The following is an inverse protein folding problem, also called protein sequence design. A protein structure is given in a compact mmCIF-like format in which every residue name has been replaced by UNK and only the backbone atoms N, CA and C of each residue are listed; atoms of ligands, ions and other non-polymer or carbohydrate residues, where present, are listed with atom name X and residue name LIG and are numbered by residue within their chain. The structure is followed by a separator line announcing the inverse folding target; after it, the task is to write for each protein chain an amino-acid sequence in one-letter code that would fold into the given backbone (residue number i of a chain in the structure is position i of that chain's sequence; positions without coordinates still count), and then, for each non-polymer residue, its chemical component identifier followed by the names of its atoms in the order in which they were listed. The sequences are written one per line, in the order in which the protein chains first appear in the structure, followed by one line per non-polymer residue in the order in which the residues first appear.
data_IF_733799898493
#
_entry.id   IF_733799898493
#
_cell.length_a   1.000
_cell.length_b   1.000
_cell.length_c   1.000
_cell.angle_alpha   90.00
_cell.angle_beta   90.00
_cell.angle_gamma   90.00
#
_symmetry.space_group_name_H-M   'P 1'
#
loop_
_entity.id
_entity.type
_entity.pdbx_description
1 polymer ?
#
# COMPACT_ATOMS: atom_id res chain seq x y z
N UNK A 1 25.58 4.06 -0.54
CA UNK A 1 24.81 2.75 0.17
C UNK A 1 24.20 1.86 -0.76
N UNK A 2 24.09 0.67 -0.61
CA UNK A 2 23.61 -0.43 -1.66
C UNK A 2 22.02 -0.58 -0.52
N UNK A 3 21.10 -1.36 -1.30
CA UNK A 3 20.42 -1.90 -0.14
C UNK A 3 19.25 -2.50 -0.98
N UNK A 4 18.94 -4.04 -0.54
CA UNK A 4 18.61 -5.13 -0.99
C UNK A 4 16.73 -5.51 -1.57
N UNK A 5 16.26 -6.00 -1.70
CA UNK A 5 14.48 -6.04 -2.14
C UNK A 5 14.45 -6.76 -1.03
N UNK A 6 13.37 -6.28 -0.60
CA UNK A 6 12.37 -6.13 1.21
C UNK A 6 13.22 -5.02 1.63
N UNK A 7 13.85 -4.33 1.77
CA UNK A 7 14.49 -2.91 2.55
C UNK A 7 13.47 -1.83 2.38
N UNK A 8 13.01 -1.41 3.48
CA UNK A 8 12.00 -0.64 3.42
C UNK A 8 12.77 0.99 3.37
N UNK A 9 13.09 2.03 2.83
CA UNK A 9 14.01 3.18 3.45
C UNK A 9 12.89 4.24 3.26
N UNK A 10 13.34 5.17 4.40
CA UNK A 10 12.47 6.33 5.32
C UNK A 10 13.51 7.32 4.96
N UNK A 11 13.28 8.35 3.58
CA UNK A 11 13.89 9.57 3.65
C UNK A 11 13.53 11.05 4.48
N UNK A 12 14.26 11.72 4.80
CA UNK A 12 14.43 12.74 5.57
C UNK A 12 15.20 13.72 5.18
N UNK A 13 15.25 15.04 5.97
CA UNK A 13 16.06 16.32 5.34
C UNK A 13 17.51 16.03 5.71
N UNK A 14 17.92 14.79 6.41
CA UNK A 14 19.27 15.05 6.51
C UNK A 14 19.67 13.31 5.84
N UNK A 15 18.91 13.32 4.88
CA UNK A 15 19.38 11.83 4.40
C UNK A 15 18.05 10.28 4.68
N UNK A 16 18.43 9.72 3.63
CA UNK A 16 17.59 8.25 3.98
C UNK A 16 17.95 7.38 5.26
N UNK A 17 17.53 7.05 5.72
CA UNK A 17 17.56 5.52 7.03
C UNK A 17 16.61 4.43 6.81
N UNK A 18 16.95 3.39 7.10
CA UNK A 18 15.99 2.32 6.79
C UNK A 18 14.97 2.56 7.84
N UNK A 19 13.99 2.48 7.55
CA UNK A 19 12.62 2.09 8.21
C UNK A 19 12.12 0.46 9.19
N UNK A 20 12.63 -0.13 7.65
CA UNK A 20 12.22 -1.64 8.01
C UNK A 20 13.41 -2.24 7.25
N UNK A 21 13.97 -3.42 7.52
CA UNK A 21 14.79 -4.38 7.08
C UNK A 21 14.35 -5.92 7.13
N UNK A 22 14.00 -6.49 6.32
CA UNK A 22 13.78 -8.21 6.95
C UNK A 22 14.99 -8.64 6.91
N UNK A 23 14.98 -9.23 8.54
CA UNK A 23 16.61 -9.79 8.52
C UNK A 23 16.94 -10.84 7.46
N UNK A 24 17.83 -10.65 6.67
CA UNK A 24 18.86 -10.97 6.12
C UNK A 24 20.29 -11.89 7.27
N UNK A 25 21.00 -12.65 7.19
CA UNK A 25 21.59 -12.59 8.45
C UNK A 25 22.64 -11.71 8.01
N UNK A 26 22.60 -11.18 9.76
CA UNK A 26 24.13 -10.19 10.13
C UNK A 26 24.46 -9.19 9.27
N UNK A 27 23.92 -8.10 8.71
CA UNK A 27 24.63 -6.91 8.97
C UNK A 27 24.63 -5.86 9.73
N UNK A 28 25.62 -6.07 10.27
CA UNK A 28 26.49 -5.44 11.57
C UNK A 28 26.64 -4.42 11.88
N UNK A 29 25.52 -3.45 11.22
CA UNK A 29 26.10 -1.90 11.48
C UNK A 29 24.92 -1.26 11.54
N UNK A 30 23.59 -0.71 12.63
CA UNK A 30 22.24 -0.27 12.59
C UNK A 30 21.43 -0.69 12.49
N UNK A 31 21.19 -1.88 11.97
CA UNK A 31 20.11 -2.81 11.43
C UNK A 31 19.07 -2.30 12.42
N UNK A 32 17.66 -2.34 11.64
CA UNK A 32 15.93 -2.58 12.33
C UNK A 32 16.57 -3.98 12.34
N UNK A 33 16.92 -4.96 13.56
CA UNK A 33 15.94 -6.50 13.43
C UNK A 33 14.55 -6.08 13.48
N UNK A 34 13.69 -7.02 13.08
CA UNK A 34 12.40 -7.49 13.09
C UNK A 34 12.84 -7.92 14.06
N UNK A 35 12.70 -8.83 15.73
CA UNK A 35 12.55 -9.87 16.06
C UNK A 35 11.21 -10.90 16.11
N UNK A 36 11.36 -11.41 15.42
CA UNK A 36 9.72 -11.96 15.10
C UNK A 36 9.25 -12.02 13.60
N UNK A 37 9.73 -11.31 12.78
CA UNK A 37 9.66 -11.28 11.02
C UNK A 37 11.18 -11.33 10.50
N UNK A 38 11.37 -13.20 10.95
CA UNK A 38 12.32 -13.40 10.13
C UNK A 38 12.32 -14.07 9.21
N UNK A 39 12.26 -12.81 8.06
CA UNK A 39 12.42 -13.67 6.86
C UNK A 39 13.34 -14.81 6.29
N UNK A 40 14.39 -15.13 7.09
CA UNK A 40 14.92 -16.47 6.74
C UNK A 40 14.11 -17.40 6.95
N UNK A 41 13.05 -17.56 7.93
CA UNK A 41 11.99 -18.21 8.62
C UNK A 41 10.56 -18.07 7.59
N UNK A 42 10.65 -17.19 7.42
CA UNK A 42 10.08 -17.26 5.94
C UNK A 42 10.45 -17.41 5.15
N UNK A 43 9.61 -18.60 4.27
CA UNK A 43 10.12 -19.40 3.27
C UNK A 43 10.45 -18.48 1.96
N UNK A 44 10.86 -17.22 2.36
CA UNK A 44 12.07 -16.19 1.35
C UNK A 44 13.35 -17.42 0.97
N UNK A 45 13.03 -18.81 0.91
CA UNK A 45 13.74 -19.64 1.00
C UNK A 45 14.30 -19.88 -0.80
N UNK A 46 13.18 -19.59 -1.60
CA UNK A 46 13.49 -18.88 -3.42
C UNK A 46 14.03 -17.50 -3.68
N UNK A 47 14.02 -17.03 -2.44
CA UNK A 47 14.71 -15.33 -2.46
C UNK A 47 13.66 -14.45 -3.57
N UNK A 48 12.45 -15.07 -3.84
CA UNK A 48 11.88 -13.94 -4.85
C UNK A 48 10.60 -13.37 -4.13
N UNK A 49 9.88 -13.68 -3.03
CA UNK A 49 8.99 -12.97 -2.22
C UNK A 49 9.44 -11.45 -1.59
N UNK A 50 8.49 -10.34 -1.67
CA UNK A 50 9.08 -8.84 -1.46
C UNK A 50 7.73 -8.17 -1.21
N UNK A 51 8.29 -7.46 -0.28
CA UNK A 51 6.90 -6.26 -0.11
C UNK A 51 6.48 -5.69 -1.29
N UNK A 52 5.55 -5.93 -1.37
CA UNK A 52 4.82 -5.85 -2.80
C UNK A 52 3.96 -4.04 -2.36
N UNK A 53 3.30 -3.77 -1.13
CA UNK A 53 2.99 -2.59 -0.88
C UNK A 53 3.14 -2.45 0.63
N UNK A 54 3.22 -1.37 1.31
CA UNK A 54 3.57 -0.77 2.39
C UNK A 54 2.99 0.47 2.90
N UNK A 55 2.03 0.60 4.27
CA UNK A 55 1.62 1.78 4.53
C UNK A 55 1.84 2.10 6.05
N UNK A 56 2.19 3.24 6.52
CA UNK A 56 2.30 3.29 7.58
C UNK A 56 0.92 4.17 8.28
N UNK A 57 0.98 3.52 9.62
CA UNK A 57 -1.08 4.02 9.66
C UNK A 57 -0.08 5.26 10.57
N UNK A 58 -0.86 6.64 10.38
CA UNK A 58 0.05 7.67 11.23
C UNK A 58 -0.73 8.60 12.40
N UNK A 59 -2.37 8.03 12.34
CA UNK A 59 -2.98 8.22 13.39
C UNK A 59 -3.82 7.06 14.12
N UNK A 60 -4.16 7.16 14.91
CA UNK A 60 -4.76 6.04 15.69
C UNK A 60 -6.77 6.12 15.59
N UNK A 61 -7.30 5.27 14.70
CA UNK A 61 -8.68 4.93 14.20
C UNK A 61 -9.00 3.50 14.14
N UNK A 62 -10.15 3.13 13.91
CA UNK A 62 -10.64 1.57 13.90
C UNK A 62 -10.97 2.15 12.15
N UNK A 63 -10.68 1.06 12.18
CA UNK A 63 -11.10 0.34 10.40
C UNK A 63 -12.00 -0.67 10.18
N UNK A 64 -13.02 -1.41 10.37
CA UNK A 64 -13.37 -2.73 9.64
C UNK A 64 -13.75 -3.09 10.98
N UNK A 65 -13.36 -2.80 12.27
CA UNK A 65 -13.80 -3.58 13.68
C UNK A 65 -11.79 -3.51 14.27
N UNK A 66 -11.18 -3.74 13.12
CA UNK A 66 -9.71 -3.19 13.97
C UNK A 66 -9.54 -2.34 14.03
N UNK A 67 -8.83 -2.26 15.57
CA UNK A 67 -8.22 -1.13 16.04
C UNK A 67 -6.69 -0.87 15.62
N UNK A 68 -6.42 0.32 14.59
CA UNK A 68 -5.07 0.62 14.20
C UNK A 68 -4.59 1.70 15.57
N UNK A 69 -3.04 1.57 15.21
CA UNK A 69 -2.45 2.66 15.95
C UNK A 69 -1.22 3.15 15.20
N UNK A 70 -1.02 4.29 15.79
CA UNK A 70 -0.17 5.39 15.29
C UNK A 70 1.09 4.50 15.01
N UNK A 71 1.73 4.02 14.00
CA UNK A 71 3.11 3.65 14.16
C UNK A 71 2.55 1.88 13.68
N UNK A 72 1.56 1.62 14.04
CA UNK A 72 1.40 0.32 12.54
C UNK A 72 1.76 0.48 11.51
N UNK A 73 2.19 -1.32 10.82
CA UNK A 73 2.16 -1.24 9.30
C UNK A 73 1.31 -2.02 8.76
N UNK A 74 0.99 -1.68 7.34
CA UNK A 74 -0.08 -2.39 6.95
C UNK A 74 1.15 -3.42 5.62
N UNK A 75 0.94 -4.04 4.95
CA UNK A 75 1.86 -4.58 4.48
C UNK A 75 1.59 -6.15 3.49
N UNK A 76 1.85 -5.96 2.40
CA UNK A 76 1.07 -7.18 1.77
C UNK A 76 2.81 -7.82 1.02
N UNK A 77 2.59 -8.70 0.24
CA UNK A 77 3.20 -9.46 -0.18
C UNK A 77 3.52 -9.83 -1.08
N UNK A 78 4.42 -10.09 -2.37
CA UNK A 78 4.54 -10.60 -4.02
C UNK A 78 4.18 -12.32 -3.96
N UNK A 79 4.41 -13.42 -2.82
CA UNK A 79 3.95 -14.27 -2.72
C UNK A 79 3.71 -14.57 -1.15
N UNK A 80 3.32 -16.00 -0.78
CA UNK A 80 2.56 -16.72 0.33
C UNK A 80 3.66 -17.09 1.27
N UNK A 81 3.70 -16.63 2.38
CA UNK A 81 4.05 -16.63 3.70
C UNK A 81 3.98 -17.18 4.84
N UNK A 82 4.45 -17.93 5.44
CA UNK A 82 4.79 -18.13 6.80
C UNK A 82 5.48 -17.64 7.95
N UNK A 83 4.36 -16.74 8.64
CA UNK A 83 5.21 -15.72 9.95
C UNK A 83 4.54 -16.24 11.23
N UNK A 84 5.84 -16.38 12.35
CA UNK A 84 4.98 -17.10 13.29
C UNK A 84 4.38 -18.46 13.49
N UNK A 85 4.07 -19.23 12.37
CA UNK A 85 3.96 -20.21 12.28
C UNK A 85 2.27 -19.87 11.66
N UNK A 86 2.16 -19.01 11.03
CA UNK A 86 0.71 -18.78 10.46
C UNK A 86 1.33 -18.81 9.03
N UNK A 87 0.38 -19.06 8.08
CA UNK A 87 0.49 -18.75 6.91
C UNK A 87 -0.41 -17.61 6.42
N UNK A 88 0.26 -17.04 5.31
CA UNK A 88 -0.80 -15.85 4.83
C UNK A 88 -0.42 -16.06 3.27
N UNK A 89 -1.06 -15.32 2.03
CA UNK A 89 -1.25 -15.60 1.01
C UNK A 89 -0.65 -14.26 0.49
N UNK A 90 -0.26 -14.66 -0.55
CA UNK A 90 -0.21 -13.50 -1.48
C UNK A 90 -1.65 -12.43 -2.08
N UNK A 91 -1.25 -11.45 -1.58
CA UNK A 91 -2.22 -9.99 -2.10
C UNK A 91 -3.04 -10.27 -0.37
N UNK A 92 -2.35 -11.04 0.85
CA UNK A 92 -3.37 -10.34 1.76
C UNK A 92 -2.90 -9.48 2.24
N UNK A 93 -3.16 -8.70 3.21
CA UNK A 93 -2.48 -6.95 4.03
C UNK A 93 -2.52 -7.57 5.25
N UNK A 94 -1.06 -7.66 5.98
CA UNK A 94 -1.20 -8.30 7.04
C UNK A 94 -1.10 -6.56 8.13
N UNK A 95 -1.26 -6.55 8.94
CA UNK A 95 -0.95 -5.50 10.37
C UNK A 95 0.10 -6.31 11.17
N UNK A 96 1.35 -5.40 10.85
CA UNK A 96 2.84 -5.33 12.03
C UNK A 96 2.23 -4.41 13.00
N UNK A 97 2.10 -4.77 14.04
CA UNK A 97 2.02 -3.79 15.35
C UNK A 97 3.69 -3.99 16.21
N UNK A 98 4.08 -2.63 16.12
CA UNK A 98 5.40 -2.63 16.81
C UNK A 98 5.18 -2.61 18.12
N UNK A 99 5.93 -3.21 18.78
CA UNK A 99 6.15 -3.18 20.39
C UNK A 99 6.53 -1.61 21.63
N UNK A 100 7.17 -1.26 20.62
CA UNK A 100 7.18 0.52 20.79
C UNK A 100 7.11 1.27 19.46
N UNK A 101 6.12 2.14 19.63
CA UNK A 101 5.93 3.32 18.60
C UNK A 101 7.31 3.27 18.24
N UNK A 102 7.39 3.67 16.76
CA UNK A 102 8.47 4.13 15.95
C UNK A 102 9.87 3.38 15.97
N UNK A 103 9.95 1.86 16.53
CA UNK A 103 11.01 1.22 16.78
C UNK A 103 10.13 -0.39 16.38
N UNK A 104 10.52 -0.64 14.67
CA UNK A 104 10.68 -1.97 13.95
C UNK A 104 11.20 -3.10 13.83
N UNK A 105 12.17 -2.97 14.90
CA UNK A 105 12.54 -4.13 15.79
C UNK A 105 12.26 -5.44 16.46
N UNK A 106 11.01 -4.79 16.43
CA UNK A 106 9.93 -6.44 17.71
C UNK A 106 8.40 -5.92 17.35
N UNK A 107 8.09 -6.88 17.12
CA UNK A 107 6.24 -6.41 17.16
C UNK A 107 5.82 -7.88 16.89
N UNK A 108 4.49 -7.76 16.50
CA UNK A 108 3.45 -8.76 16.56
C UNK A 108 2.90 -8.54 14.75
N UNK A 109 2.42 -9.86 13.73
CA UNK A 109 1.85 -9.80 12.80
C UNK A 109 0.74 -10.13 13.45
N UNK A 110 -0.40 -10.03 12.77
CA UNK A 110 -1.97 -10.37 12.16
C UNK A 110 -2.31 -10.14 11.01
N UNK A 111 -3.23 -10.98 10.74
CA UNK A 111 -4.13 -10.53 9.61
C UNK A 111 -4.91 -9.28 9.62
N UNK A 112 -5.02 -8.60 8.62
CA UNK A 112 -5.76 -7.22 8.26
C UNK A 112 -6.61 -7.27 7.22
N UNK A 113 -6.45 -7.95 6.13
CA UNK A 113 -6.99 -8.33 4.80
C UNK A 113 -7.26 -9.56 4.72
N UNK A 114 -8.02 -10.07 4.45
CA UNK A 114 -8.11 -11.78 3.73
C UNK A 114 -8.27 -11.96 2.40
N UNK A 115 -7.48 -11.99 1.92
CA UNK A 115 -7.90 -11.92 0.06
C UNK A 115 -9.34 -12.59 -0.29
N UNK A 116 -9.06 -14.08 0.11
CA UNK A 116 -9.67 -14.94 -0.50
C UNK A 116 -11.40 -15.27 0.44
N UNK A 117 -10.93 -13.94 0.86
CA UNK A 117 -12.87 -13.93 1.51
C UNK A 117 -13.58 -12.97 0.61
N UNK A 118 -12.52 -12.24 -0.36
CA UNK A 118 -13.34 -11.20 -1.21
C UNK A 118 -12.68 -11.51 -2.39
N UNK A 119 -11.77 -12.85 -2.54
CA UNK A 119 -10.97 -13.09 -4.15
C UNK A 119 -10.37 -11.69 -4.86
N UNK A 120 -9.80 -10.68 -4.01
CA UNK A 120 -9.35 -10.00 -4.46
C UNK A 120 -7.94 -10.12 -3.71
N UNK A 121 -6.35 -9.74 -4.78
CA UNK A 121 -5.32 -9.86 -4.63
C UNK A 121 -4.72 -8.46 -4.46
N UNK A 122 -4.66 -7.94 -3.23
CA UNK A 122 -3.72 -6.03 -3.11
C UNK A 122 -2.14 -6.41 -3.20
N UNK A 123 -2.20 -5.85 -4.52
CA UNK A 123 -0.91 -6.05 -5.03
C UNK A 123 0.27 -4.60 -4.99
N UNK A 124 -1.30 -3.54 -5.07
CA UNK A 124 -0.75 -2.05 -4.61
C UNK A 124 -1.79 -1.69 -3.23
N UNK A 125 -1.84 -1.01 -2.54
CA UNK A 125 -2.85 -0.50 -1.80
C UNK A 125 -2.68 0.72 -1.08
N UNK A 126 -3.68 1.48 -0.72
CA UNK A 126 -3.68 2.52 0.75
C UNK A 126 -4.98 2.48 1.46
N UNK A 127 -4.89 2.58 2.69
CA UNK A 127 -6.23 2.61 3.82
C UNK A 127 -6.07 3.80 3.90
N UNK A 128 -7.69 4.76 3.83
CA UNK A 128 -8.22 6.00 3.93
C UNK A 128 -7.77 6.30 5.66
N UNK A 129 -7.05 7.08 6.28
CA UNK A 129 -7.03 7.23 7.80
C UNK A 129 -7.63 8.54 8.08
N UNK A 130 -8.67 8.97 7.38
CA UNK A 130 -9.67 10.00 6.96
C UNK A 130 -10.90 9.92 6.17
N UNK A 131 -11.67 10.87 6.33
CA UNK A 131 -12.76 11.12 5.38
C UNK A 131 -12.45 12.13 4.28
N UNK A 132 -12.22 11.72 3.36
CA UNK A 132 -11.71 12.44 1.98
C UNK A 132 -12.21 12.54 1.01
N UNK A 133 -12.05 13.39 0.29
CA UNK A 133 -13.11 13.39 -1.24
C UNK A 133 -11.67 13.00 -2.14
N UNK A 134 -12.30 12.26 -3.26
CA UNK A 134 -11.28 11.64 -4.39
C UNK A 134 -12.44 11.94 -5.69
N UNK A 135 -12.12 12.73 -6.43
CA UNK A 135 -13.67 13.15 -7.65
C UNK A 135 -14.33 13.59 -7.20
N UNK A 136 -15.43 12.68 -7.61
CA UNK A 136 -17.16 13.13 -6.80
C UNK A 136 -17.15 11.94 -5.71
N UNK A 137 -16.07 11.30 -5.71
CA UNK A 137 -16.56 10.29 -4.51
C UNK A 137 -16.45 10.36 -2.49
N UNK A 138 -16.75 10.11 -1.71
CA UNK A 138 -16.44 10.49 -0.56
C UNK A 138 -15.96 9.21 -0.05
N UNK A 139 -14.42 9.23 0.22
CA UNK A 139 -13.97 7.74 1.14
C UNK A 139 -13.96 8.42 2.60
N UNK A 140 -14.26 6.98 3.36
CA UNK A 140 -14.81 7.22 4.84
C UNK A 140 -13.20 6.75 5.15
N UNK A 141 -13.00 6.63 6.18
CA UNK A 141 -11.60 6.55 7.44
C UNK A 141 -12.26 4.85 7.41
N UNK A 142 -11.16 4.33 7.03
CA UNK A 142 -11.58 2.69 6.60
C UNK A 142 -11.54 2.11 5.39
N UNK A 143 -12.39 2.58 4.38
CA UNK A 143 -12.03 2.41 2.98
C UNK A 143 -10.82 2.16 2.54
N UNK A 144 -10.60 1.00 1.54
CA UNK A 144 -8.96 0.78 1.65
C UNK A 144 -9.36 0.58 -0.31
N UNK A 145 -8.19 1.38 -0.64
CA UNK A 145 -8.45 1.44 -2.61
C UNK A 145 -7.39 0.60 -2.61
N UNK A 146 -7.51 -0.45 -3.43
CA UNK A 146 -6.56 -1.18 -4.04
C UNK A 146 -6.26 -1.81 -5.60
N UNK A 147 -5.31 -2.45 -5.49
CA UNK A 147 -5.12 -2.39 -7.21
C UNK A 147 -4.99 -3.94 -7.14
N UNK A 148 -6.27 -4.61 -7.56
CA UNK A 148 -6.09 -6.34 -8.07
C UNK A 148 -4.76 -6.55 -8.96
N UNK A 149 -4.24 -7.58 -8.24
CA UNK A 149 -2.76 -8.07 -9.57
C UNK A 149 -3.26 -8.49 -10.80
N UNK A 150 -2.80 -7.81 -11.60
CA UNK A 150 -2.60 -7.69 -13.13
C UNK A 150 -3.80 -6.69 -13.38
N UNK A 151 -4.12 -6.02 -12.43
CA UNK A 151 -5.26 -4.62 -12.65
C UNK A 151 -4.81 -3.13 -12.91
N UNK A 152 -5.06 -2.76 -13.71
CA UNK A 152 -4.65 -1.21 -14.25
C UNK A 152 -5.82 -0.70 -13.30
N UNK A 153 -7.11 -0.62 -12.86
CA UNK A 153 -7.79 0.22 -11.94
C UNK A 153 -7.58 0.15 -10.69
N UNK A 154 -7.71 1.13 -10.38
CA UNK A 154 -8.16 1.32 -8.69
C UNK A 154 -9.20 1.03 -8.36
N UNK A 155 -9.62 0.01 -7.24
CA UNK A 155 -10.72 -0.09 -6.74
C UNK A 155 -10.97 0.26 -5.35
N UNK A 156 -12.14 0.32 -4.93
CA UNK A 156 -12.74 0.77 -3.48
C UNK A 156 -13.31 -0.11 -3.01
N UNK A 157 -12.63 -0.56 -1.77
CA UNK A 157 -13.19 -1.87 -1.08
C UNK A 157 -14.15 -0.91 0.72
N UNK A 158 -14.86 -1.01 0.52
CA UNK A 158 -15.50 -0.93 1.97
C UNK A 158 -15.79 -1.63 2.81
N UNK A 159 -15.01 -1.76 3.95
CA UNK A 159 -15.61 -2.72 4.92
C UNK A 159 -16.31 -2.46 5.62
N UNK A 160 -16.81 -3.94 6.05
CA UNK A 160 -17.71 -4.06 7.26
C UNK A 160 -17.04 -4.96 8.25
N UNK A 161 -15.97 -5.58 7.98
CA UNK A 161 -15.09 -5.99 8.67
C UNK A 161 -13.59 -6.27 8.00
N UNK A 162 -12.54 -6.33 9.01
CA UNK A 162 -11.48 -6.72 8.76
C UNK A 162 -10.93 -7.89 9.86
N UNK A 163 -9.69 -8.45 9.67
CA UNK A 163 -8.98 -9.02 10.16
C UNK A 163 -9.00 -10.56 9.51
N UNK A 164 -8.91 -11.99 10.27
CA UNK A 164 -9.06 -13.07 9.90
C UNK A 164 -10.32 -13.29 8.87
N UNK A 165 -11.12 -12.53 9.28
CA UNK A 165 -12.98 -12.73 8.21
C UNK A 165 -12.49 -11.40 7.51
N UNK A 166 -12.79 -11.39 6.67
CA UNK A 166 -12.82 -9.50 5.64
C UNK A 166 -13.96 -9.83 4.93
N UNK A 167 -14.73 -8.61 5.37
CA UNK A 167 -16.13 -8.94 4.78
C UNK A 167 -16.01 -7.18 4.11
N UNK A 168 -16.61 -7.53 2.82
CA UNK A 168 -17.31 -6.06 2.16
C UNK A 168 -18.35 -5.22 2.48
N UNK A 169 -18.66 -4.27 2.55
CA UNK A 169 -20.19 -3.82 2.77
C UNK A 169 -20.45 -3.35 0.94
N UNK A 170 -20.83 -4.37 0.61
CA UNK A 170 -21.52 -4.69 -1.31
C UNK A 170 -20.32 -4.85 -2.02
N UNK A 171 -20.81 -4.70 -3.37
CA UNK A 171 -19.50 -5.24 -4.18
C UNK A 171 -18.46 -4.03 -4.27
N UNK A 172 -17.18 -4.23 -4.13
CA UNK A 172 -15.82 -3.57 -4.59
C UNK A 172 -16.17 -3.00 -6.13
N UNK A 173 -16.07 -1.46 -5.97
CA UNK A 173 -16.59 -0.89 -7.08
C UNK A 173 -15.04 -0.12 -7.78
N UNK A 174 -14.78 0.03 -9.01
CA UNK A 174 -13.67 0.92 -9.76
C UNK A 174 -14.25 1.76 -9.29
N UNK A 175 -12.75 2.55 -8.62
CA UNK A 175 -13.10 4.25 -8.19
C UNK A 175 -12.20 4.73 -9.67
N UNK A 176 -11.01 4.56 -9.81
CA UNK A 176 -10.27 4.59 -11.05
C UNK A 176 -10.23 3.31 -11.84
N UNK A 177 -11.08 4.12 -13.17
CA UNK A 177 -10.41 3.11 -14.01
C UNK A 177 -9.10 3.45 -15.34
N UNK A 178 -8.43 3.10 -15.14
CA UNK A 178 -7.06 3.19 -14.89
C UNK A 178 -6.87 2.94 -16.83
N UNK A 179 -7.13 1.83 -17.44
CA UNK A 179 -6.58 1.21 -18.47
C UNK A 179 -7.96 2.43 -19.56
N UNK A 180 -9.50 2.09 -19.20
CA UNK A 180 -9.90 2.66 -20.01
C UNK A 180 -9.85 4.28 -20.12
N UNK A 181 -9.54 5.33 -18.78
CA UNK A 181 -9.84 6.22 -18.96
C UNK A 181 -8.62 7.25 -18.95
N UNK A 182 -7.73 6.77 -18.28
CA UNK A 182 -6.38 7.02 -18.14
C UNK A 182 -5.14 6.58 -18.93
N UNK A 183 -5.66 5.90 -19.55
CA UNK A 183 -4.68 4.89 -20.44
C UNK A 183 -3.41 4.69 -20.11
N UNK A 184 -3.61 3.98 -18.84
CA UNK A 184 -2.86 2.85 -18.27
C UNK A 184 -2.63 1.74 -19.22
N UNK A 185 -1.39 1.65 -19.47
CA UNK A 185 -1.08 0.59 -20.16
C UNK A 185 0.05 -0.75 -19.33
N UNK A 186 -0.07 -0.16 -18.34
CA UNK A 186 0.68 -1.07 -17.38
C UNK A 186 0.19 -1.09 -15.81
N UNK A 187 0.47 -2.51 -15.07
CA UNK A 187 -0.41 -2.40 -13.85
C UNK A 187 0.57 -0.93 -13.09
N UNK A 188 -0.22 -0.69 -11.91
CA UNK A 188 -0.20 -0.04 -10.61
C UNK A 188 0.96 -0.77 -9.95
N UNK A 189 2.01 -0.56 -9.45
CA UNK A 189 3.26 -1.01 -9.03
C UNK A 189 2.92 -0.22 -7.19
N UNK A 190 2.56 0.91 -7.12
CA UNK A 190 2.13 1.47 -6.01
C UNK A 190 1.32 2.49 -6.15
N UNK A 191 1.00 2.70 -4.56
CA UNK A 191 -0.36 3.18 -4.59
C UNK A 191 -0.72 4.22 -2.94
N UNK A 192 -0.33 5.90 -2.86
CA UNK A 192 -1.03 6.00 -1.91
C UNK A 192 -1.91 7.22 -2.32
N UNK A 193 -2.63 7.41 -0.91
CA UNK A 193 -3.72 8.74 -0.83
C UNK A 193 -3.32 9.39 -0.01
N UNK A 194 -3.60 10.62 -0.20
CA UNK A 194 -3.37 12.09 0.52
C UNK A 194 -4.07 12.45 1.32
N UNK A 195 -4.25 11.77 2.55
CA UNK A 195 -5.79 12.14 3.02
C UNK A 195 -5.99 13.03 3.71
N UNK A 196 -4.79 14.41 3.65
CA UNK A 196 -4.86 15.40 4.34
C UNK A 196 -3.90 16.25 3.62
N UNK A 197 -4.41 17.61 2.82
CA UNK A 197 -2.85 18.02 2.61
C UNK A 197 -1.83 18.63 2.80
N UNK A 198 -0.63 17.80 2.31
CA UNK A 198 0.69 17.71 2.62
C UNK A 198 1.46 18.55 1.62
N UNK A 199 2.55 19.00 2.34
CA UNK A 199 3.87 19.85 1.59
C UNK A 199 4.64 18.88 2.03
N UNK A 200 5.10 18.51 0.73
CA UNK A 200 6.45 17.40 0.75
C UNK A 200 7.25 18.99 -0.63
N UNK A 201 8.70 19.57 0.47
CA UNK A 201 9.52 20.36 -0.09
C UNK A 201 8.47 21.25 -0.72
N UNK A 202 8.67 21.94 -2.05
CA UNK A 202 8.09 23.22 -2.48
C UNK A 202 6.57 22.94 -3.16
N UNK A 203 6.64 21.17 -2.72
CA UNK A 203 5.27 20.94 -3.49
C UNK A 203 3.95 20.82 -2.68
N UNK A 204 2.90 21.28 -3.04
CA UNK A 204 1.55 21.26 -1.93
C UNK A 204 0.49 20.09 -2.91
N UNK A 205 0.02 18.79 -1.92
CA UNK A 205 -0.45 17.85 -2.15
C UNK A 205 -2.00 18.03 -1.69
N UNK A 206 -2.73 18.86 -2.30
CA UNK A 206 -4.47 18.53 -1.87
C UNK A 206 -4.37 17.62 -1.20
N UNK A 207 -5.35 17.29 -0.31
CA UNK A 207 -6.27 16.10 0.16
C UNK A 207 -7.09 15.40 -1.19
N UNK A 208 -7.02 14.56 -1.33
CA UNK A 208 -7.51 13.60 -2.04
C UNK A 208 -7.17 13.47 -3.27
N UNK A 209 -5.49 13.83 -3.54
CA UNK A 209 -4.69 13.35 -4.88
C UNK A 209 -3.88 12.30 -4.37
N UNK A 210 -4.03 11.40 -5.62
CA UNK A 210 -3.47 10.01 -5.50
C UNK A 210 -1.77 9.96 -5.65
N UNK A 211 -1.08 9.67 -4.85
CA UNK A 211 0.37 9.13 -5.58
C UNK A 211 0.45 7.24 -6.47
N UNK A 212 0.62 7.40 -7.56
CA UNK A 212 1.35 6.12 -7.92
C UNK A 212 2.13 6.03 -8.59
N UNK A 213 2.58 4.79 -9.04
CA UNK A 213 3.64 4.44 -9.98
C UNK A 213 3.37 3.39 -10.65
N UNK A 214 3.82 2.47 -11.98
CA UNK A 214 3.58 2.14 -12.62
C UNK A 214 4.80 0.76 -12.73
N UNK A 215 3.82 -0.40 -13.03
CA UNK A 215 5.38 -1.78 -13.08
C UNK A 215 6.53 -1.75 -14.25
N UNK A 216 5.88 -1.01 -14.95
CA UNK A 216 6.66 -0.87 -16.37
C UNK A 216 6.33 0.61 -17.00
N UNK A 217 7.46 1.07 -17.93
CA UNK A 217 7.11 2.41 -18.36
C UNK A 217 6.11 2.64 -19.38
N UNK A 218 5.19 3.77 -19.20
CA UNK A 218 4.02 4.14 -20.45
C UNK A 218 4.31 5.31 -20.96
N UNK A 219 4.31 5.18 -21.99
CA UNK A 219 4.23 6.29 -23.26
C UNK A 219 3.45 7.58 -22.65
N UNK A 220 1.75 7.23 -22.33
CA UNK A 220 1.18 8.66 -21.96
C UNK A 220 0.08 7.90 -20.98
N UNK A 221 0.19 8.91 -19.44
CA UNK A 221 -1.01 8.62 -18.76
C UNK A 221 -1.84 9.80 -18.52
N UNK A 222 -2.82 9.82 -18.67
CA UNK A 222 -3.56 11.25 -17.75
C UNK A 222 -4.77 11.16 -19.26
N UNK A 223 -5.91 11.35 -18.48
CA UNK A 223 -7.50 11.61 -19.58
C UNK A 223 -7.24 13.29 -19.75
N UNK A 224 -6.49 14.36 -19.86
CA UNK A 224 -6.15 16.20 -20.05
C UNK A 224 -4.82 16.05 -20.57
N UNK A 225 -4.06 16.34 -19.79
CA UNK A 225 -2.61 16.57 -19.62
C UNK A 225 -2.05 15.45 -19.69
N UNK A 226 -1.75 14.30 -20.99
CA UNK A 226 -1.01 13.58 -20.81
C UNK A 226 0.20 13.60 -20.51
N UNK A 227 1.01 12.87 -19.41
CA UNK A 227 2.56 12.78 -19.22
C UNK A 227 3.12 10.96 -19.60
N UNK A 228 3.89 11.00 -19.97
CA UNK A 228 4.79 9.97 -20.32
C UNK A 228 5.80 9.36 -18.81
N UNK A 229 5.59 8.48 -18.10
CA UNK A 229 6.30 7.89 -17.36
C UNK A 229 7.03 6.63 -17.42
N UNK A 230 7.99 5.99 -16.82
CA UNK A 230 9.13 5.20 -16.38
C UNK A 230 8.44 4.59 -14.85
N UNK A 231 9.09 3.19 -15.04
CA UNK A 231 9.01 2.28 -13.59
C UNK A 231 9.41 3.11 -12.59
N UNK A 232 10.03 4.26 -12.48
CA UNK A 232 10.46 4.71 -11.17
C UNK A 232 10.20 5.89 -11.00
N UNK A 233 9.35 6.61 -11.92
CA UNK A 233 8.28 7.81 -11.79
C UNK A 233 7.19 7.62 -10.14
N UNK A 234 7.32 8.70 -9.73
CA UNK A 234 5.86 8.90 -8.63
C UNK A 234 5.21 9.64 -9.41
N UNK A 235 3.92 9.71 -9.64
CA UNK A 235 3.06 10.91 -10.21
C UNK A 235 2.00 11.12 -9.83
N UNK A 236 1.35 12.04 -9.84
CA UNK A 236 0.32 12.20 -8.85
C UNK A 236 -1.47 12.43 -9.76
N UNK A 237 -2.33 12.11 -9.48
CA UNK A 237 -3.45 11.87 -10.12
C UNK A 237 -4.53 13.01 -9.31
N UNK A 238 -4.92 14.21 -10.21
CA UNK A 238 -5.96 14.85 -8.91
C UNK A 238 -7.12 14.72 -10.08
N UNK A 239 -8.01 13.91 -9.40
CA UNK A 239 -8.87 12.64 -9.66
C UNK A 239 -10.26 13.66 -10.08
N UNK A 240 -11.21 14.01 -10.73
CA UNK A 240 -12.15 15.34 -10.97
C UNK A 240 -13.79 14.10 -11.30
N UNK A 241 -13.39 13.21 -11.72
CA UNK A 241 -14.54 12.21 -11.95
C UNK A 241 -14.38 10.74 -11.82
N UNK A 242 -15.19 9.90 -11.04
CA UNK A 242 -14.25 8.41 -10.65
C UNK A 242 -15.39 7.57 -11.85
N UNK A 243 -15.32 6.66 -11.55
CA UNK A 243 -16.21 5.13 -12.22
C UNK A 243 -15.56 4.62 -13.62
N UNK A 244 -16.03 3.62 -13.54
CA UNK A 244 -15.83 2.62 -15.24
C UNK A 244 -16.36 3.71 -16.67
N UNK A 245 -15.54 4.11 -17.66
CA UNK A 245 -15.97 4.94 -18.38
C UNK A 245 -16.23 6.58 -18.14
N UNK A 246 -15.58 6.99 -16.83
CA UNK A 246 -16.40 8.41 -16.56
C UNK A 246 -15.12 9.29 -15.67
N UNK A 247 -14.01 8.25 -15.05
CA UNK A 247 -13.01 8.38 -14.57
C UNK A 247 -12.08 9.89 -15.44
N UNK A 248 -12.16 10.58 -15.11
CA UNK A 248 -10.90 11.92 -15.35
C UNK A 248 -9.80 12.46 -14.34
N UNK A 249 -8.85 12.88 -14.89
CA UNK A 249 -7.64 12.96 -13.82
C UNK A 249 -6.26 13.67 -14.69
#
# INVERSE_FOLDING_TARGET
TSWTAGQVLKFGPSGGSLLFEPVAPAITTGTFSLAGFNLDSLSFSDGNTQIDALQVVTRDFTAGGVALQKGDLLISTSGNETIGGVAYEHGDILLFRPTTPGNYSTGTFSLFFDRTDVALQASAFTLGERAVVVGDVTLNAGDLLLCDNGSRDILRFVPTQYGATTIANGTPSVLIDGDGNLGFGQDIGALALVDQTTVIGNVTLPAGTLIVSLVNEDATVGSGTQIGVTRRDLFTLSVTTTGVGTTSA
#
